data_IF_639620814742
#
_entry.id   IF_639620814742
#
_cell.length_a   1.000
_cell.length_b   1.000
_cell.length_c   1.000
_cell.angle_alpha   90.00
_cell.angle_beta   90.00
_cell.angle_gamma   90.00
#
_symmetry.space_group_name_H-M   'P 1'
#
loop_
_entity.id
_entity.type
_entity.pdbx_description
1 polymer ?
#
# COMPACT_ATOMS: atom_id res chain seq x y z
N UNK A 1 1.56 15.01 -4.04
CA UNK A 1 2.01 14.22 -3.04
C UNK A 1 1.03 14.97 -2.11
N UNK A 2 1.19 14.79 -0.81
CA UNK A 2 0.19 15.26 0.45
C UNK A 2 0.77 15.49 1.51
N UNK A 3 0.69 16.54 2.56
CA UNK A 3 1.05 16.09 3.96
C UNK A 3 -0.40 16.35 4.88
N UNK A 4 -0.45 15.56 5.66
CA UNK A 4 -1.43 14.81 6.56
C UNK A 4 -1.01 15.29 7.94
N UNK A 5 -1.89 15.59 8.62
CA UNK A 5 -2.01 15.85 10.47
C UNK A 5 -2.13 14.11 10.97
N UNK A 6 -1.89 14.78 12.22
CA UNK A 6 -2.00 13.04 12.92
C UNK A 6 -3.61 12.44 12.88
N UNK A 7 -4.24 13.69 12.94
CA UNK A 7 -6.08 13.24 13.10
C UNK A 7 -6.43 13.15 11.20
N UNK A 8 -5.34 12.64 10.35
CA UNK A 8 -5.88 12.17 8.67
C UNK A 8 -6.23 13.66 7.96
N UNK A 9 -5.89 14.67 7.97
CA UNK A 9 -6.59 16.05 8.04
C UNK A 9 -5.71 16.31 6.89
N UNK A 10 -5.78 16.60 5.75
CA UNK A 10 -4.90 17.30 4.54
C UNK A 10 -4.42 18.74 4.84
N UNK A 11 -3.34 19.05 5.53
CA UNK A 11 -2.21 20.22 5.82
C UNK A 11 -1.81 21.23 4.76
N UNK A 12 -1.46 20.51 3.32
CA UNK A 12 -1.06 20.75 2.07
C UNK A 12 -1.13 19.85 1.37
N UNK A 13 -1.69 19.76 -0.20
CA UNK A 13 -1.62 18.93 -1.24
C UNK A 13 -1.21 19.72 -2.34
N UNK A 14 -0.03 18.88 -3.20
CA UNK A 14 0.91 19.25 -4.36
C UNK A 14 0.21 18.29 -4.87
N UNK A 15 -0.12 18.73 -6.42
CA UNK A 15 -0.65 17.80 -7.72
C UNK A 15 1.06 17.46 -8.56
N UNK A 16 2.19 17.98 -7.89
CA UNK A 16 3.66 17.18 -8.43
C UNK A 16 3.81 17.85 -9.68
N UNK A 17 4.87 17.35 -10.60
CA UNK A 17 5.20 18.51 -11.41
C UNK A 17 5.10 17.52 -12.69
N UNK A 18 4.77 17.49 -13.93
CA UNK A 18 4.72 16.67 -15.64
C UNK A 18 6.13 15.97 -15.87
N UNK A 19 6.68 14.68 -16.17
CA UNK A 19 7.50 14.54 -16.22
C UNK A 19 7.99 13.03 -15.69
N UNK A 20 9.15 12.79 -15.90
CA UNK A 20 9.78 11.25 -14.90
C UNK A 20 10.91 11.89 -13.88
N UNK A 21 10.28 13.02 -12.92
CA UNK A 21 11.39 13.34 -12.61
C UNK A 21 10.46 12.27 -10.69
N UNK A 22 11.73 12.29 -9.95
CA UNK A 22 11.43 11.39 -8.80
C UNK A 22 10.61 12.27 -7.63
N UNK A 23 10.17 12.03 -7.03
CA UNK A 23 8.98 12.32 -5.84
C UNK A 23 10.26 13.50 -5.29
N UNK A 24 11.41 12.97 -4.86
CA UNK A 24 12.09 14.00 -4.18
C UNK A 24 12.44 15.20 -4.50
N UNK A 25 12.98 14.96 -5.90
CA UNK A 25 13.48 15.97 -6.59
C UNK A 25 11.87 17.02 -7.01
N UNK A 26 10.97 16.46 -7.09
CA UNK A 26 9.52 17.22 -7.24
C UNK A 26 9.44 17.92 -5.85
N UNK A 27 9.49 17.34 -4.39
CA UNK A 27 9.34 18.02 -3.72
C UNK A 27 10.02 19.10 -3.12
N UNK A 28 11.45 19.01 -3.56
CA UNK A 28 12.39 19.98 -3.43
C UNK A 28 12.54 21.19 -4.16
N UNK A 29 11.74 21.06 -5.25
CA UNK A 29 10.99 22.25 -5.89
C UNK A 29 10.13 22.99 -5.55
N UNK A 30 8.82 22.08 -5.35
CA UNK A 30 7.82 22.48 -4.85
C UNK A 30 7.40 23.76 -3.84
N UNK A 31 6.24 24.39 -4.17
CA UNK A 31 6.08 25.18 -2.92
C UNK A 31 5.74 24.62 -1.81
N UNK A 32 5.32 23.09 -1.62
CA UNK A 32 4.81 22.30 -0.37
C UNK A 32 6.16 21.91 0.32
N UNK A 33 7.34 21.85 -0.87
CA UNK A 33 8.83 21.56 0.10
C UNK A 33 9.83 22.77 0.29
N UNK A 34 9.35 23.64 0.05
CA UNK A 34 10.00 25.09 0.50
C UNK A 34 9.37 25.63 1.12
N UNK A 35 8.03 24.91 1.72
CA UNK A 35 7.33 25.92 2.78
C UNK A 35 7.13 24.82 4.18
N UNK A 36 7.63 23.52 3.71
CA UNK A 36 8.16 22.54 4.81
C UNK A 36 9.62 23.08 5.32
N UNK A 37 10.38 22.95 4.62
CA UNK A 37 11.94 23.41 5.08
C UNK A 37 11.91 24.34 5.97
N UNK A 38 10.77 25.69 5.35
CA UNK A 38 10.79 27.13 5.74
C UNK A 38 9.91 26.94 7.23
N UNK A 39 10.00 25.61 7.84
CA UNK A 39 8.62 25.71 8.69
C UNK A 39 7.17 26.35 8.57
N UNK A 40 7.20 26.62 8.29
CA UNK A 40 5.73 27.67 7.78
C UNK A 40 4.43 26.81 7.49
N UNK A 41 4.63 25.54 6.97
CA UNK A 41 3.53 24.58 7.12
C UNK A 41 2.89 24.09 8.59
N UNK A 42 3.60 25.07 9.99
CA UNK A 42 3.34 24.35 11.23
C UNK A 42 2.67 23.02 11.43
N UNK A 43 3.78 22.28 10.50
CA UNK A 43 3.86 20.62 10.65
C UNK A 43 4.53 20.40 12.07
N UNK A 44 4.86 21.11 12.60
CA UNK A 44 5.82 21.31 13.96
C UNK A 44 4.87 21.49 15.34
N UNK A 45 3.68 21.65 14.70
CA UNK A 45 2.85 21.76 16.43
C UNK A 45 2.44 20.45 16.88
N UNK A 46 3.31 19.57 16.39
CA UNK A 46 3.68 17.96 17.31
C UNK A 46 4.36 17.98 18.54
N UNK A 47 4.92 19.67 18.87
CA UNK A 47 5.36 19.33 20.09
C UNK A 47 4.89 19.46 21.45
N UNK A 48 3.62 19.48 21.56
CA UNK A 48 2.76 19.47 22.92
C UNK A 48 1.14 19.24 22.85
N UNK A 49 1.14 17.18 21.82
CA UNK A 49 0.19 16.59 22.21
C UNK A 49 0.00 15.31 23.09
N UNK A 50 1.41 15.11 23.86
CA UNK A 50 1.53 14.24 24.97
C UNK A 50 0.89 12.60 25.12
N UNK A 51 0.55 12.13 23.49
CA UNK A 51 0.43 10.85 23.68
C UNK A 51 1.38 10.32 22.40
N UNK A 52 2.58 9.50 22.81
CA UNK A 52 3.42 8.68 22.38
C UNK A 52 2.99 7.56 21.79
N UNK A 53 2.00 7.03 22.38
CA UNK A 53 0.61 6.26 22.30
C UNK A 53 -0.02 6.12 20.54
N UNK A 54 -0.37 7.36 20.80
CA UNK A 54 -1.10 7.75 19.23
C UNK A 54 0.09 7.92 18.39
N UNK A 55 1.12 8.51 18.19
CA UNK A 55 2.05 8.71 16.95
C UNK A 55 2.77 7.49 16.54
N UNK A 56 3.21 6.60 17.63
CA UNK A 56 3.52 5.22 17.32
C UNK A 56 2.94 3.99 16.95
N UNK A 57 1.03 4.20 17.14
CA UNK A 57 -0.14 4.00 16.90
C UNK A 57 -0.05 4.32 15.15
N UNK A 58 -0.44 5.79 14.92
CA UNK A 58 -0.26 5.90 13.33
C UNK A 58 0.57 5.90 12.42
N UNK A 59 1.82 5.78 13.14
CA UNK A 59 3.25 5.53 12.47
C UNK A 59 2.89 3.95 12.22
N UNK A 60 2.39 2.85 13.30
CA UNK A 60 2.76 1.75 12.79
C UNK A 60 1.22 1.57 11.68
N UNK A 61 0.03 1.97 11.40
CA UNK A 61 -1.15 2.00 10.70
C UNK A 61 -0.58 2.40 9.08
N UNK A 62 0.33 3.63 9.18
CA UNK A 62 0.90 4.02 7.93
C UNK A 62 1.64 3.06 7.67
N UNK A 63 2.36 2.33 8.27
CA UNK A 63 3.58 1.60 7.63
C UNK A 63 2.47 0.42 7.30
N UNK A 64 1.29 -0.10 7.90
CA UNK A 64 0.47 -1.06 6.99
C UNK A 64 0.23 -0.94 6.05
N UNK A 65 -0.33 0.41 6.27
CA UNK A 65 -1.18 1.04 4.58
C UNK A 65 -0.16 1.19 3.53
N UNK A 66 1.14 1.87 4.12
CA UNK A 66 2.03 1.50 2.52
C UNK A 66 2.39 0.05 2.15
N UNK A 67 2.65 -0.82 2.49
CA UNK A 67 2.44 -2.53 2.53
C UNK A 67 1.47 -2.66 1.65
N UNK A 68 0.10 -2.75 2.19
CA UNK A 68 -1.12 -2.88 1.02
C UNK A 68 -1.28 -1.99 -0.14
N UNK A 69 -0.96 -0.90 0.06
CA UNK A 69 -1.46 0.11 -1.33
C UNK A 69 -0.04 -0.49 -2.19
N UNK A 70 1.76 -1.00 -2.02
CA UNK A 70 2.62 -1.42 -2.76
C UNK A 70 2.11 -2.73 -3.29
N UNK A 71 1.40 -3.49 -2.65
CA UNK A 71 0.67 -4.99 -3.01
C UNK A 71 -0.37 -4.77 -3.71
N UNK A 72 -1.30 -3.88 -3.54
CA UNK A 72 -2.54 -2.86 -4.42
C UNK A 72 -1.75 -2.84 -5.96
N UNK A 73 -0.93 -2.07 -5.80
CA UNK A 73 -0.23 -1.18 -6.92
C UNK A 73 0.46 -2.33 -8.11
N UNK A 74 0.83 -3.50 -7.28
CA UNK A 74 1.76 -4.38 -7.92
C UNK A 74 0.72 -5.22 -8.78
N UNK A 75 -0.58 -5.62 -7.73
CA UNK A 75 -1.51 -6.32 -8.76
C UNK A 75 -2.77 -5.51 -9.64
N UNK A 76 -2.69 -4.17 -9.36
CA UNK A 76 -3.82 -3.60 -10.36
C UNK A 76 -2.81 -3.44 -11.88
N UNK A 77 -1.64 -3.71 -11.51
CA UNK A 77 -0.99 -3.30 -13.00
C UNK A 77 -1.29 -4.38 -13.56
N UNK A 78 -1.14 -6.08 -13.48
CA UNK A 78 -1.82 -7.08 -13.38
C UNK A 78 -3.46 -7.36 -13.67
N UNK A 79 -3.82 -7.38 -12.77
CA UNK A 79 -5.56 -7.86 -12.82
C UNK A 79 -6.19 -6.17 -13.29
N UNK A 80 -7.50 -6.32 -14.05
CA UNK A 80 -8.46 -5.84 -14.49
C UNK A 80 -9.35 -5.72 -13.69
N UNK A 81 -9.84 -6.22 -12.76
CA UNK A 81 -10.50 -6.40 -11.22
C UNK A 81 -10.24 -5.81 -10.52
N UNK A 82 -9.14 -4.75 -10.03
CA UNK A 82 -8.94 -3.72 -9.24
C UNK A 82 -8.49 -2.20 -10.26
N UNK A 83 -9.12 -2.38 -11.42
CA UNK A 83 -9.37 -1.31 -12.56
C UNK A 83 -10.63 -0.06 -12.03
N UNK A 84 -11.47 -0.70 -11.22
CA UNK A 84 -12.32 -0.19 -11.00
C UNK A 84 -13.18 -0.72 -9.57
N UNK A 85 -14.14 0.49 -8.92
CA UNK A 85 -14.84 -0.03 -8.04
C UNK A 85 -15.23 -1.81 -7.33
N UNK A 86 -14.54 -2.23 -6.62
CA UNK A 86 -15.06 -4.08 -6.25
C UNK A 86 -16.29 -3.83 -5.66
N UNK A 87 -17.63 -3.92 -6.42
CA UNK A 87 -18.62 -3.61 -6.05
C UNK A 87 -19.20 -5.50 -5.68
N UNK A 88 -18.85 -5.95 -4.75
CA UNK A 88 -19.12 -7.12 -4.27
C UNK A 88 -19.14 -7.40 -2.78
N UNK A 89 -20.04 -8.26 -2.16
CA UNK A 89 -19.98 -8.75 -0.77
C UNK A 89 -18.86 -9.00 0.01
N UNK A 90 -18.21 -8.38 0.99
CA UNK A 90 -17.20 -8.49 1.89
C UNK A 90 -16.48 -9.59 1.89
N UNK A 91 -17.42 -11.07 1.65
CA UNK A 91 -16.88 -11.94 2.09
C UNK A 91 -16.31 -12.79 0.74
N UNK A 92 -16.86 -12.42 -0.78
CA UNK A 92 -16.18 -12.84 -1.93
C UNK A 92 -14.94 -11.23 -2.19
N UNK A 93 -15.07 -10.24 -1.89
CA UNK A 93 -14.09 -9.48 -2.16
C UNK A 93 -12.64 -10.19 -1.29
N UNK A 94 -12.68 -10.24 -0.02
CA UNK A 94 -11.60 -11.37 0.31
C UNK A 94 -11.22 -12.44 -0.34
N UNK A 95 -11.61 -12.83 -0.77
CA UNK A 95 -11.90 -14.46 -1.86
C UNK A 95 -11.10 -14.41 -2.91
N UNK A 96 -11.55 -12.95 -3.78
CA UNK A 96 -10.57 -12.56 -5.27
C UNK A 96 -9.34 -12.21 -4.71
N UNK A 97 -9.32 -11.05 -3.63
CA UNK A 97 -8.35 -11.00 -3.06
C UNK A 97 -7.04 -11.86 -2.73
N UNK A 98 -7.27 -13.37 -2.10
CA UNK A 98 -6.65 -14.46 -2.09
C UNK A 98 -6.24 -14.77 -3.21
N UNK A 99 -7.40 -14.99 -4.38
CA UNK A 99 -7.19 -15.93 -5.06
C UNK A 99 -5.95 -15.02 -6.20
N UNK A 100 -6.29 -13.68 -6.37
CA UNK A 100 -5.24 -12.58 -6.99
C UNK A 100 -3.61 -12.96 -6.41
N UNK A 101 -3.65 -13.31 -5.10
CA UNK A 101 -2.79 -12.93 -4.09
C UNK A 101 -1.92 -14.96 -5.28
N UNK A 102 -2.51 -15.57 -4.80
CA UNK A 102 -2.26 -17.21 -5.18
C UNK A 102 -1.60 -17.28 -6.48
N UNK A 103 -2.68 -16.43 -7.34
CA UNK A 103 -2.01 -16.52 -8.51
C UNK A 103 -1.13 -15.84 -9.51
N UNK A 104 -1.24 -15.10 -8.78
CA UNK A 104 0.21 -13.59 -8.68
C UNK A 104 1.60 -14.91 -8.63
N UNK A 105 1.32 -14.89 -7.06
CA UNK A 105 2.32 -16.08 -6.93
C UNK A 105 2.97 -17.16 -7.86
N UNK A 106 1.95 -18.03 -7.97
CA UNK A 106 1.72 -19.05 -9.07
C UNK A 106 2.74 -18.40 -10.58
N UNK A 107 2.21 -17.46 -11.20
CA UNK A 107 2.35 -16.93 -12.59
C UNK A 107 3.81 -16.53 -11.86
N UNK A 108 4.48 -15.64 -10.87
CA UNK A 108 5.82 -15.09 -10.72
C UNK A 108 6.72 -16.51 -10.64
N UNK A 109 6.22 -17.89 -10.39
CA UNK A 109 7.20 -19.17 -9.48
C UNK A 109 7.36 -19.48 -11.44
N UNK A 110 6.24 -19.58 -12.38
CA UNK A 110 6.19 -20.59 -13.23
C UNK A 110 7.30 -19.44 -14.63
N UNK A 111 6.97 -18.38 -14.46
CA UNK A 111 8.25 -17.04 -15.35
C UNK A 111 9.53 -16.62 -14.89
N UNK A 112 9.88 -17.11 -13.39
CA UNK A 112 11.21 -17.28 -13.21
C UNK A 112 11.57 -18.62 -14.16
N UNK A 113 12.59 -18.88 -14.44
CA UNK A 113 13.10 -20.33 -15.08
C UNK A 113 13.61 -20.85 -13.86
N UNK A 114 12.62 -20.90 -12.61
CA UNK A 114 13.40 -22.04 -11.24
C UNK A 114 12.97 -23.85 -12.02
N UNK A 115 13.76 -23.52 -12.50
CA UNK A 115 13.31 -25.41 -13.49
C UNK A 115 13.79 -26.54 -11.84
N UNK A 116 13.52 -26.13 -10.59
CA UNK A 116 14.13 -27.09 -9.61
C UNK A 116 13.19 -26.87 -8.30
N UNK A 117 11.69 -26.46 -8.71
CA UNK A 117 11.03 -27.02 -7.16
C UNK A 117 9.70 -27.64 -8.17
N UNK A 118 10.17 -29.21 -7.82
CA UNK A 118 8.95 -30.02 -7.69
C UNK A 118 8.08 -29.28 -6.97
N UNK A 119 6.94 -28.37 -6.74
CA UNK A 119 5.54 -27.53 -5.81
C UNK A 119 5.36 -29.39 -6.31
N UNK A 120 4.54 -30.07 -5.28
CA UNK A 120 3.46 -30.96 -5.66
C UNK A 120 2.63 -29.10 -5.98
N UNK A 121 2.21 -28.69 -7.33
CA UNK A 121 1.40 -28.10 -7.61
C UNK A 121 0.10 -27.48 -7.00
N UNK A 122 -0.73 -28.58 -6.71
CA UNK A 122 -2.07 -28.47 -5.68
C UNK A 122 -1.92 -28.43 -4.48
N UNK A 123 -0.86 -29.20 -3.65
CA UNK A 123 -1.03 -29.00 -2.26
C UNK A 123 -0.55 -27.98 -1.48
N UNK A 124 0.11 -26.45 -1.78
CA UNK A 124 0.48 -25.62 -1.01
C UNK A 124 -0.92 -24.57 -1.60
N UNK A 125 -1.36 -24.60 -2.60
CA UNK A 125 -2.45 -23.60 -2.89
C UNK A 125 -3.66 -24.63 -2.09
N UNK A 126 -3.83 -25.71 -2.41
CA UNK A 126 -4.93 -26.25 -1.65
C UNK A 126 -4.96 -25.98 0.32
N UNK A 127 -3.62 -26.17 1.02
CA UNK A 127 -3.57 -25.77 2.23
C UNK A 127 -3.16 -24.46 2.25
N UNK A 128 -3.09 -23.70 1.85
CA UNK A 128 -3.05 -22.00 1.91
C UNK A 128 -4.76 -21.70 1.45
N UNK A 129 -5.62 -22.07 0.98
CA UNK A 129 -7.25 -21.99 0.87
C UNK A 129 -7.98 -22.68 2.19
N UNK A 130 -6.90 -23.99 2.83
CA UNK A 130 -7.73 -24.19 3.56
C UNK A 130 -7.30 -23.40 5.15
N UNK A 131 -6.21 -23.01 4.88
CA UNK A 131 -5.62 -22.69 6.21
C UNK A 131 -6.51 -20.90 6.29
N UNK A 132 -7.18 -20.40 5.41
CA UNK A 132 -8.34 -19.38 5.39
C UNK A 132 -9.12 -19.67 5.34
N UNK A 133 -9.24 -20.55 4.83
CA UNK A 133 -10.99 -21.24 5.56
C UNK A 133 -11.46 -21.48 7.20
N UNK A 134 -10.36 -21.78 7.87
CA UNK A 134 -10.45 -21.84 9.33
C UNK A 134 -10.67 -20.93 10.45
N UNK A 135 -10.60 -19.53 9.84
CA UNK A 135 -10.69 -18.34 10.33
C UNK A 135 -12.33 -17.76 10.53
N UNK A 136 -13.53 -18.72 10.12
CA UNK A 136 -14.91 -18.54 10.05
C UNK A 136 -15.37 -18.39 11.51
#
# INVERSE_FOLDING_TARGET
MAIVDLDYKFICVDVGGYGRNSDGGILEESVMGKRLEAGILNVQNLQSRSNTRLDTYNYRLCRARRVVENTFGILSKKWRVYKGPIELKEETTIKVILVTCILHNYLRVKNCDIKNIELDEDQWVIRALEEVDVNK
#
